data_IF_051496407654
#
_entry.id   IF_051496407654
#
_cell.length_a   1.000
_cell.length_b   1.000
_cell.length_c   1.000
_cell.angle_alpha   90.00
_cell.angle_beta   90.00
_cell.angle_gamma   90.00
#
_symmetry.space_group_name_H-M   'P 1'
#
loop_
_entity.id
_entity.type
_entity.pdbx_description
1 polymer ?
#
# COMPACT_ATOMS: atom_id res chain seq x y z
N UNK A 1 1.72 -1.85 -17.75
CA UNK A 1 1.08 -1.07 -16.28
C UNK A 1 2.34 -1.53 -15.23
N UNK A 2 2.16 -0.63 -14.35
CA UNK A 2 3.17 -0.60 -13.08
C UNK A 2 2.91 -1.97 -12.09
N UNK A 3 4.19 -2.38 -12.41
CA UNK A 3 4.11 -3.75 -11.57
C UNK A 3 4.05 -3.23 -9.69
N UNK A 4 3.08 -3.62 -8.66
CA UNK A 4 3.05 -3.03 -7.66
C UNK A 4 3.47 -4.49 -6.94
N UNK A 5 4.62 -3.85 -6.29
CA UNK A 5 5.30 -4.70 -5.13
C UNK A 5 4.87 -4.84 -3.58
N UNK A 6 4.68 -4.87 -3.37
CA UNK A 6 4.52 -5.51 -1.57
C UNK A 6 6.07 -5.57 -1.14
N UNK A 7 6.64 -4.17 -0.63
CA UNK A 7 8.31 -4.84 0.23
C UNK A 7 8.62 -4.54 1.57
N UNK A 8 7.62 -4.60 2.56
CA UNK A 8 7.63 -4.52 3.99
C UNK A 8 6.09 -3.91 4.31
N UNK A 9 5.57 -5.15 5.35
CA UNK A 9 4.74 -4.68 6.23
C UNK A 9 4.94 -4.44 7.37
N UNK A 10 4.91 -3.04 8.04
CA UNK A 10 5.15 -3.12 9.45
C UNK A 10 3.68 -2.39 9.72
N UNK A 11 3.69 -3.25 11.48
CA UNK A 11 2.26 -3.20 12.42
C UNK A 11 2.96 -2.68 13.25
N UNK A 12 1.98 -1.42 14.05
CA UNK A 12 2.27 -1.00 15.04
C UNK A 12 1.23 -1.33 15.66
N UNK A 13 1.82 -1.65 16.75
CA UNK A 13 0.65 -2.17 18.58
C UNK A 13 0.86 -0.80 19.40
N UNK A 14 -0.36 -0.38 19.68
CA UNK A 14 -0.13 0.89 20.91
C UNK A 14 -1.72 0.14 22.05
N UNK A 15 -0.90 0.02 23.03
CA UNK A 15 -1.88 -0.56 24.24
C UNK A 15 -2.32 -2.03 23.49
N UNK A 16 -1.50 -2.87 23.52
CA UNK A 16 -1.78 -4.19 23.17
C UNK A 16 -2.75 -4.31 22.01
N UNK A 17 -3.37 -3.57 21.44
CA UNK A 17 -4.13 -3.55 19.73
C UNK A 17 -3.24 -2.86 18.89
N UNK A 18 -3.92 -3.72 17.64
CA UNK A 18 -3.05 -2.82 16.31
C UNK A 18 -3.35 -1.45 16.23
N UNK A 19 -2.37 -0.96 16.12
CA UNK A 19 -3.03 0.50 15.90
C UNK A 19 -2.81 1.10 14.46
N UNK A 20 -1.78 1.12 13.80
CA UNK A 20 -1.45 1.23 12.48
C UNK A 20 -0.93 0.31 11.52
N UNK A 21 -0.89 0.30 10.59
CA UNK A 21 0.11 -1.07 10.06
C UNK A 21 0.19 -0.04 8.37
N UNK A 22 1.58 -0.38 8.43
CA UNK A 22 1.81 0.56 7.66
C UNK A 22 3.02 -0.53 6.27
N UNK A 23 2.16 -0.39 5.25
CA UNK A 23 2.17 -1.35 4.64
C UNK A 23 3.54 -0.32 3.11
N UNK A 24 4.73 -0.94 2.98
CA UNK A 24 5.17 -0.25 2.01
C UNK A 24 5.29 -1.20 0.57
N UNK A 25 5.08 -0.46 -0.16
CA UNK A 25 4.81 -0.95 -1.75
C UNK A 25 6.27 -0.31 -2.87
N UNK A 26 6.76 -1.17 -3.43
CA UNK A 26 7.53 -0.58 -4.35
C UNK A 26 6.74 -0.69 -5.98
N UNK A 27 6.74 0.12 -6.78
CA UNK A 27 6.16 0.17 -8.46
C UNK A 27 6.93 0.65 -9.49
N UNK A 28 6.96 -0.36 -10.48
CA UNK A 28 8.11 -0.10 -11.09
C UNK A 28 7.18 -0.19 -12.82
N UNK A 29 7.26 0.98 -13.92
CA UNK A 29 6.97 0.54 -14.99
C UNK A 29 7.94 -0.26 -15.66
N UNK A 30 7.39 -1.19 -16.39
CA UNK A 30 7.59 -2.46 -17.60
C UNK A 30 9.04 -1.66 -18.06
N UNK A 31 9.27 0.00 -18.78
CA UNK A 31 10.62 0.56 -19.49
C UNK A 31 11.20 0.49 -18.27
N UNK A 32 10.92 0.34 -16.61
CA UNK A 32 11.91 0.84 -15.87
C UNK A 32 12.43 2.14 -15.39
N UNK A 33 11.93 2.87 -16.22
CA UNK A 33 12.46 4.44 -16.37
C UNK A 33 11.62 5.54 -15.30
N UNK A 34 10.07 4.55 -14.29
CA UNK A 34 9.76 5.20 -13.26
C UNK A 34 9.59 3.99 -12.25
N UNK A 35 9.93 4.67 -11.13
CA UNK A 35 10.22 3.74 -9.99
C UNK A 35 9.38 4.83 -8.90
N UNK A 36 8.45 3.98 -8.14
CA UNK A 36 7.76 4.58 -7.21
C UNK A 36 7.98 3.62 -5.89
N UNK A 37 8.22 4.37 -5.06
CA UNK A 37 8.70 3.89 -3.51
C UNK A 37 7.36 4.64 -2.55
N UNK A 38 6.96 4.01 -1.72
CA UNK A 38 6.29 4.53 -0.81
C UNK A 38 5.71 3.96 0.29
N UNK A 39 4.66 4.00 1.34
CA UNK A 39 4.25 3.62 2.45
C UNK A 39 2.59 3.77 2.14
N UNK A 40 2.00 2.97 2.57
CA UNK A 40 0.07 3.17 2.55
C UNK A 40 -0.05 2.64 3.98
N UNK A 41 -0.57 3.87 5.12
CA UNK A 41 -1.53 3.23 6.34
C UNK A 41 -2.27 2.68 5.97
N UNK A 42 -2.52 1.93 6.57
CA UNK A 42 -3.75 0.92 6.70
C UNK A 42 -4.48 0.98 8.63
N UNK A 43 -5.80 1.19 8.27
CA UNK A 43 -6.22 0.69 10.10
C UNK A 43 -5.68 -0.62 10.40
N UNK A 44 -6.01 -0.99 11.28
CA UNK A 44 -6.08 -2.54 12.30
C UNK A 44 -7.08 -3.40 11.36
N UNK A 45 -8.31 -3.10 11.15
CA UNK A 45 -9.14 -3.63 11.12
C UNK A 45 -9.24 -3.45 8.96
N UNK A 46 -9.10 -2.61 8.35
CA UNK A 46 -8.24 -2.84 7.05
C UNK A 46 -7.36 -3.74 6.80
N UNK A 47 -6.45 -3.93 7.80
CA UNK A 47 -5.38 -5.00 7.63
C UNK A 47 -6.31 -6.80 8.20
N UNK A 48 -6.86 -6.77 9.04
CA UNK A 48 -7.50 -7.65 9.29
C UNK A 48 -8.47 -7.87 8.64
N UNK A 49 -9.06 -7.73 7.84
CA UNK A 49 -9.85 -7.85 6.28
C UNK A 49 -9.32 -8.49 5.39
N UNK A 50 -7.87 -7.71 5.29
CA UNK A 50 -7.16 -7.77 3.91
C UNK A 50 -6.20 -8.45 4.39
N UNK A 51 -5.54 -9.55 5.41
CA UNK A 51 -4.61 -10.16 5.85
C UNK A 51 -3.79 -10.61 4.80
N UNK A 52 -4.82 -11.19 3.32
CA UNK A 52 -3.86 -12.04 2.57
C UNK A 52 -2.77 -10.75 1.55
N UNK A 53 -2.13 -11.01 0.87
CA UNK A 53 -0.79 -10.31 0.32
C UNK A 53 -1.36 -9.70 -0.84
N UNK A 54 -2.32 -10.51 -1.58
CA UNK A 54 -2.84 -10.22 -3.00
C UNK A 54 -4.07 -8.89 -2.71
N UNK A 55 -5.32 -9.06 -1.55
CA UNK A 55 -5.51 -8.12 -0.92
C UNK A 55 -4.68 -6.84 -0.38
N UNK A 56 -3.86 -6.61 0.21
CA UNK A 56 -3.02 -5.46 0.71
C UNK A 56 -2.42 -5.09 -0.82
N UNK A 57 -2.29 -5.82 -1.83
CA UNK A 57 -1.72 -5.25 -3.07
C UNK A 57 -2.44 -5.01 -3.96
N UNK A 58 -4.25 -5.18 -3.69
CA UNK A 58 -5.06 -4.50 -4.07
C UNK A 58 -5.90 -2.88 -3.71
N UNK A 59 -5.66 -3.05 -2.23
CA UNK A 59 -5.61 -1.74 -1.52
C UNK A 59 -4.45 -0.87 -1.99
N UNK A 60 -3.40 -1.54 -1.74
CA UNK A 60 -2.38 -0.49 -2.04
C UNK A 60 -2.34 0.21 -3.18
N UNK A 61 -2.94 -0.62 -4.48
CA UNK A 61 -2.63 -0.02 -5.65
C UNK A 61 -3.87 0.91 -5.99
N UNK A 62 -5.48 0.44 -5.57
CA UNK A 62 -6.53 1.08 -5.44
C UNK A 62 -6.40 2.76 -4.51
N UNK A 63 -5.13 2.61 -3.48
CA UNK A 63 -5.17 3.97 -2.55
C UNK A 63 -3.74 4.91 -3.44
N UNK A 64 -3.30 3.88 -4.40
CA UNK A 64 -2.23 4.49 -4.92
C UNK A 64 -2.82 5.50 -6.66
N UNK A 65 -3.51 4.23 -6.97
CA UNK A 65 -4.19 5.29 -7.98
C UNK A 65 -5.36 6.73 -7.77
N UNK A 66 -5.62 5.82 -6.35
CA UNK A 66 -6.49 7.36 -6.40
C UNK A 66 -5.77 8.58 -6.31
N UNK A 67 -4.47 8.52 -5.00
CA UNK A 67 -3.10 9.67 -5.18
C UNK A 67 -2.64 10.04 -6.56
N UNK A 68 -2.38 9.07 -7.55
CA UNK A 68 -1.77 9.24 -8.86
C UNK A 68 -3.22 10.04 -9.97
N UNK A 69 -4.26 9.81 -9.54
CA UNK A 69 -5.47 10.68 -10.39
C UNK A 69 -4.82 11.77 -10.21
N UNK A 70 -5.02 13.16 -11.02
CA UNK A 70 -4.83 14.08 -10.30
C UNK A 70 -6.24 14.76 -10.00
N UNK A 71 -6.12 14.97 -8.76
CA UNK A 71 -7.42 16.61 -8.64
C UNK A 71 -7.79 16.77 -10.08
N UNK A 72 -8.89 16.80 -10.72
CA UNK A 72 -9.14 17.55 -12.09
C UNK A 72 -9.06 18.98 -11.24
N UNK A 73 -8.29 19.94 -11.53
CA UNK A 73 -8.73 21.58 -11.23
C UNK A 73 -9.25 22.14 -12.16
#
# INVERSE_FOLDING_TARGET
MLNIQITSTTIRYAEGVVSTVHVQFQSQDPEGTITLNGYIPLSAEEYEQNEALPALTEVVRTKLINRLQPEVG
#
